data_IF_690570740418
#
_entry.id   IF_690570740418
#
_cell.length_a   1.000
_cell.length_b   1.000
_cell.length_c   1.000
_cell.angle_alpha   90.00
_cell.angle_beta   90.00
_cell.angle_gamma   90.00
#
_symmetry.space_group_name_H-M   'P 1'
#
loop_
_entity.id
_entity.type
_entity.pdbx_description
1 polymer ?
#
# COMPACT_ATOMS: atom_id res chain seq x y z
N UNK A 1 -47.46 45.54 21.18
CA UNK A 1 -46.02 46.09 21.76
C UNK A 1 -45.08 45.08 22.12
N UNK A 2 -44.42 44.20 20.29
CA UNK A 2 -43.57 45.14 19.73
C UNK A 2 -42.24 45.35 20.31
N UNK A 3 -41.42 44.11 20.24
CA UNK A 3 -39.80 44.02 20.71
C UNK A 3 -39.27 43.85 19.39
N UNK A 4 -37.93 45.34 19.61
CA UNK A 4 -37.37 45.24 18.64
C UNK A 4 -35.73 44.25 18.41
N UNK A 5 -35.35 43.74 17.82
CA UNK A 5 -33.85 43.97 17.94
C UNK A 5 -33.14 43.99 16.27
N UNK A 6 -32.67 44.61 15.56
CA UNK A 6 -31.70 44.77 14.70
C UNK A 6 -29.86 43.88 14.48
N UNK A 7 -29.47 43.00 13.54
CA UNK A 7 -28.99 42.63 13.24
C UNK A 7 -28.28 42.97 11.95
N UNK A 8 -27.07 43.76 12.11
CA UNK A 8 -26.45 44.07 10.93
C UNK A 8 -25.64 43.15 9.95
N UNK A 9 -25.78 43.15 8.97
CA UNK A 9 -25.11 42.17 7.56
C UNK A 9 -23.79 42.41 7.65
N UNK A 10 -22.91 41.61 7.93
CA UNK A 10 -21.29 41.25 7.93
C UNK A 10 -21.07 40.95 6.28
N UNK A 11 -21.30 41.44 5.41
CA UNK A 11 -20.57 40.94 4.26
C UNK A 11 -19.01 41.06 4.59
N UNK A 12 -18.11 39.55 4.30
CA UNK A 12 -16.77 38.98 4.46
C UNK A 12 -16.54 38.21 3.35
N UNK A 13 -16.11 39.00 1.82
CA UNK A 13 -16.10 38.15 1.14
C UNK A 13 -14.35 38.01 1.33
N UNK A 14 -14.50 36.20 1.21
CA UNK A 14 -12.99 35.66 1.00
C UNK A 14 -12.60 35.60 -0.10
N UNK A 15 -11.86 35.75 -0.18
CA UNK A 15 -10.76 35.75 -1.62
C UNK A 15 -10.30 34.14 -1.52
N UNK A 16 -10.22 33.43 -2.46
CA UNK A 16 -10.27 31.68 -2.50
C UNK A 16 -8.55 32.05 -2.40
N UNK A 17 -8.71 31.22 -1.33
CA UNK A 17 -6.83 30.60 -1.03
C UNK A 17 -5.99 29.87 -2.69
N UNK A 18 -5.45 30.03 -2.71
CA UNK A 18 -4.28 29.22 -3.87
C UNK A 18 -4.70 28.56 -3.70
N UNK A 19 -5.57 27.35 -5.20
CA UNK A 19 -6.08 26.02 -4.57
C UNK A 19 -4.60 25.21 -4.57
N UNK A 20 -4.38 24.81 -3.33
CA UNK A 20 -3.57 23.46 -3.17
C UNK A 20 -3.83 22.35 -3.87
N UNK A 21 -2.67 22.33 -5.28
CA UNK A 21 -2.87 21.47 -6.39
C UNK A 21 -3.27 20.06 -5.61
N UNK A 22 -4.66 19.94 -5.71
CA UNK A 22 -5.09 18.44 -5.12
C UNK A 22 -4.11 17.47 -5.63
N UNK A 23 -3.39 16.59 -4.63
CA UNK A 23 -2.91 15.69 -4.96
C UNK A 23 -4.07 14.40 -4.89
N UNK A 24 -3.65 13.59 -5.79
CA UNK A 24 -4.76 12.68 -6.23
C UNK A 24 -4.68 11.68 -4.62
N UNK A 25 -5.88 11.45 -4.45
CA UNK A 25 -6.34 10.72 -2.93
C UNK A 25 -6.87 9.47 -3.38
N UNK A 26 -6.34 8.70 -2.08
CA UNK A 26 -7.10 7.09 -1.75
C UNK A 26 -8.14 7.49 -1.01
N UNK A 27 -9.24 6.13 -1.70
CA UNK A 27 -10.98 6.52 -0.77
C UNK A 27 -10.40 5.54 0.31
N UNK A 28 -11.18 6.22 0.97
CA UNK A 28 -11.48 5.39 2.69
C UNK A 28 -12.67 5.65 3.01
N UNK A 29 -13.55 4.84 2.55
CA UNK A 29 -15.42 4.90 3.06
C UNK A 29 -15.16 4.37 4.27
N UNK A 30 -16.69 4.63 5.11
CA UNK A 30 -17.00 5.03 6.32
C UNK A 30 -16.64 3.54 6.83
N UNK A 31 -15.42 2.86 8.21
CA UNK A 31 -16.14 1.41 8.10
C UNK A 31 -14.80 0.40 7.41
N UNK A 32 -14.70 0.98 6.54
CA UNK A 32 -13.29 0.46 5.81
C UNK A 32 -12.02 0.34 6.54
N UNK A 33 -11.63 1.39 7.15
CA UNK A 33 -10.89 1.89 7.69
C UNK A 33 -9.20 1.78 7.33
N UNK A 34 -9.48 1.98 5.87
CA UNK A 34 -8.28 1.98 4.79
C UNK A 34 -6.96 2.49 5.00
N UNK A 35 -7.47 4.12 5.81
CA UNK A 35 -6.53 4.78 6.26
C UNK A 35 -4.68 4.37 6.50
N UNK A 36 -4.29 3.12 7.11
CA UNK A 36 -3.33 2.87 7.14
C UNK A 36 -2.22 2.01 5.52
N UNK A 37 -3.27 1.62 5.28
CA UNK A 37 -2.82 0.96 3.84
C UNK A 37 -2.71 1.93 2.66
N UNK A 38 -3.46 3.34 2.74
CA UNK A 38 -2.96 4.93 2.22
C UNK A 38 -2.08 5.09 2.54
N UNK A 39 -1.50 5.11 3.21
CA UNK A 39 -0.42 5.67 3.94
C UNK A 39 0.68 5.04 3.15
N UNK A 40 0.76 3.83 3.64
CA UNK A 40 2.01 2.55 2.52
C UNK A 40 2.13 2.89 1.10
N UNK A 41 1.30 3.04 0.92
CA UNK A 41 1.09 3.16 -0.47
C UNK A 41 1.31 4.61 -1.37
N UNK A 42 0.89 5.31 -0.64
CA UNK A 42 1.11 6.68 -0.92
C UNK A 42 2.81 6.95 -0.72
N UNK A 43 3.42 6.43 0.60
CA UNK A 43 4.77 6.39 0.78
C UNK A 43 5.87 5.80 0.05
N UNK A 44 5.41 4.37 -0.53
CA UNK A 44 5.99 3.96 -1.37
C UNK A 44 5.47 4.61 -3.31
N UNK A 45 4.98 5.02 -3.38
CA UNK A 45 4.44 5.88 -4.23
C UNK A 45 5.24 7.02 -4.80
N UNK A 46 5.81 8.00 -4.17
CA UNK A 46 6.54 9.31 -4.13
C UNK A 46 8.16 8.48 -3.98
N UNK A 47 8.52 7.27 -3.57
CA UNK A 47 10.04 6.85 -4.37
C UNK A 47 9.72 6.30 -5.60
N UNK A 48 11.10 7.19 -6.61
CA UNK A 48 10.64 6.43 -8.07
C UNK A 48 11.16 5.56 -8.19
N UNK A 49 12.51 5.15 -7.72
CA UNK A 49 13.04 4.00 -8.01
C UNK A 49 11.82 2.67 -7.76
N UNK A 50 11.38 2.71 -6.52
CA UNK A 50 10.27 1.70 -6.35
C UNK A 50 9.26 1.61 -7.11
N UNK A 51 8.18 2.67 -7.65
CA UNK A 51 6.94 3.12 -8.31
C UNK A 51 7.94 1.90 -9.76
N UNK A 52 9.14 2.73 -10.36
CA UNK A 52 9.31 2.15 -11.11
C UNK A 52 9.18 0.52 -11.63
N UNK A 53 10.17 0.52 -10.60
CA UNK A 53 10.38 -1.52 -10.74
C UNK A 53 9.15 -2.20 -10.34
N UNK A 54 8.31 -1.88 -9.41
CA UNK A 54 7.07 -2.49 -8.91
C UNK A 54 5.78 -2.14 -10.77
N UNK A 55 5.57 -1.18 -11.34
CA UNK A 55 5.32 -0.79 -12.63
C UNK A 55 5.54 -1.51 -13.42
N UNK A 56 6.97 -2.04 -13.87
CA UNK A 56 7.46 -2.55 -14.41
C UNK A 56 7.43 -4.29 -14.18
N UNK A 57 7.01 -4.85 -13.17
CA UNK A 57 6.51 -6.13 -13.16
C UNK A 57 5.37 -6.35 -14.16
N UNK A 58 5.98 -7.86 -14.96
CA UNK A 58 4.53 -8.08 -15.75
C UNK A 58 3.63 -8.66 -15.24
N UNK A 59 3.22 -8.50 -15.81
CA UNK A 59 1.71 -9.40 -14.86
C UNK A 59 1.49 -11.05 -15.61
N UNK A 60 1.95 -10.74 -16.60
CA UNK A 60 1.95 -12.28 -17.45
C UNK A 60 3.13 -13.37 -16.55
N UNK A 61 4.17 -12.55 -16.08
CA UNK A 61 5.06 -13.75 -15.08
C UNK A 61 4.15 -13.76 -14.16
N UNK A 62 3.34 -13.57 -13.64
CA UNK A 62 2.58 -14.15 -11.90
C UNK A 62 1.90 -15.05 -12.71
N UNK A 63 1.05 -14.86 -13.73
CA UNK A 63 0.10 -15.75 -14.41
C UNK A 63 0.37 -17.46 -14.24
N UNK A 64 1.65 -17.09 -14.62
CA UNK A 64 2.26 -18.50 -14.83
C UNK A 64 3.07 -19.41 -13.47
N UNK A 65 3.26 -18.96 -12.54
CA UNK A 65 3.39 -19.63 -10.97
C UNK A 65 1.99 -19.71 -10.51
N UNK A 66 1.03 -19.29 -10.97
CA UNK A 66 -0.87 -19.51 -10.45
C UNK A 66 -0.78 -20.88 -11.39
N UNK A 67 -0.71 -21.34 -12.33
CA UNK A 67 -0.73 -22.22 -13.32
C UNK A 67 0.30 -23.34 -12.83
N UNK A 68 1.09 -23.47 -11.76
CA UNK A 68 1.93 -24.65 -11.84
C UNK A 68 1.37 -25.56 -11.02
N UNK A 69 0.11 -25.65 -9.96
CA UNK A 69 -0.45 -27.01 -9.49
C UNK A 69 -0.80 -28.18 -9.99
N UNK A 70 0.14 -29.05 -10.63
CA UNK A 70 -0.30 -30.36 -10.86
C UNK A 70 -0.83 -30.89 -8.98
N UNK A 71 -1.46 -31.93 -8.95
CA UNK A 71 -2.35 -32.56 -8.29
C UNK A 71 -1.22 -33.94 -7.32
N UNK A 72 0.39 -33.82 -7.23
CA UNK A 72 0.68 -34.43 -6.23
C UNK A 72 1.88 -34.24 -5.81
N UNK A 73 2.00 -33.25 -5.17
CA UNK A 73 2.87 -32.27 -4.26
C UNK A 73 2.87 -32.75 -2.82
N UNK A 74 4.22 -33.62 -2.21
CA UNK A 74 4.08 -33.75 -0.60
C UNK A 74 3.73 -32.41 0.14
N UNK A 75 3.22 -32.74 1.09
CA UNK A 75 2.26 -31.50 1.95
C UNK A 75 3.51 -30.46 2.55
N UNK A 76 4.37 -30.58 2.74
CA UNK A 76 5.22 -29.08 2.72
C UNK A 76 5.47 -28.62 1.43
N UNK A 77 5.12 -28.52 0.47
CA UNK A 77 5.42 -27.83 -0.66
C UNK A 77 3.96 -27.21 -1.20
N UNK A 78 3.02 -27.79 -0.95
CA UNK A 78 1.90 -27.64 -1.18
C UNK A 78 1.68 -25.95 -0.01
N UNK A 79 2.34 -26.28 0.92
CA UNK A 79 2.06 -24.41 1.88
C UNK A 79 2.69 -23.96 1.40
N UNK A 80 4.20 -24.21 1.10
CA UNK A 80 4.83 -22.98 0.11
C UNK A 80 4.74 -22.40 -0.97
N UNK A 81 3.70 -23.39 -1.91
CA UNK A 81 3.34 -22.68 -3.00
C UNK A 81 2.15 -22.05 -2.78
N UNK A 82 1.30 -22.86 -1.95
CA UNK A 82 -0.06 -21.35 -1.57
C UNK A 82 0.57 -20.18 -0.55
N UNK A 83 1.59 -20.35 -0.09
CA UNK A 83 2.19 -19.15 0.20
C UNK A 83 2.68 -17.68 -0.63
N UNK A 84 3.46 -18.79 -1.53
CA UNK A 84 3.85 -18.00 -2.95
C UNK A 84 2.51 -17.52 -3.85
N UNK A 85 1.59 -18.10 -4.59
CA UNK A 85 0.29 -17.58 -4.74
C UNK A 85 -0.41 -16.87 -4.37
N UNK A 86 -0.23 -16.87 -2.86
CA UNK A 86 -1.29 -15.25 -2.12
C UNK A 86 -0.26 -14.35 -2.42
N UNK A 87 0.90 -14.09 -2.20
CA UNK A 87 2.26 -13.59 -2.09
C UNK A 87 1.91 -12.75 -3.79
N UNK A 88 1.53 -13.39 -4.73
CA UNK A 88 1.77 -12.92 -6.24
C UNK A 88 0.41 -12.07 -6.14
N UNK A 89 -0.85 -13.09 -5.62
CA UNK A 89 -1.94 -12.11 -5.56
C UNK A 89 -2.00 -10.62 -5.01
N UNK A 90 -1.45 -10.59 -4.38
CA UNK A 90 -0.77 -9.44 -3.09
C UNK A 90 -0.18 -8.39 -3.94
N UNK A 91 0.64 -8.79 -4.60
CA UNK A 91 1.61 -8.21 -5.30
C UNK A 91 1.01 -7.75 -6.84
N UNK A 92 0.33 -8.34 -7.21
CA UNK A 92 -0.66 -7.61 -8.81
C UNK A 92 -2.05 -6.94 -7.57
N UNK A 93 -2.29 -6.82 -6.69
CA UNK A 93 -3.10 -6.22 -6.48
C UNK A 93 -2.41 -4.40 -6.19
N UNK A 94 -1.23 -4.73 -5.53
CA UNK A 94 -0.75 -3.33 -4.93
C UNK A 94 -0.09 -3.01 -6.88
N UNK A 95 0.34 -3.73 -7.26
CA UNK A 95 1.02 -3.35 -8.55
C UNK A 95 -0.64 -2.76 -9.22
N UNK A 96 -1.84 -3.01 -8.92
CA UNK A 96 -3.07 -2.56 -9.88
C UNK A 96 -3.40 -1.43 -9.08
N UNK A 97 -3.11 -0.81 -8.01
CA UNK A 97 -3.21 0.18 -7.51
C UNK A 97 -2.52 1.35 -7.53
N UNK A 98 -1.12 0.95 -8.03
CA UNK A 98 -0.04 1.89 -8.09
C UNK A 98 -0.68 2.05 -10.00
N UNK A 99 -0.79 1.55 -10.53
CA UNK A 99 -1.24 1.83 -11.76
C UNK A 99 -2.21 2.59 -11.86
N UNK A 100 -3.34 2.35 -11.29
CA UNK A 100 -4.83 3.73 -11.19
C UNK A 100 -4.04 4.49 -10.46
N UNK A 101 -3.14 4.73 -9.29
CA UNK A 101 -2.61 6.02 -8.41
C UNK A 101 -1.89 6.69 -9.78
N UNK A 102 -0.84 6.10 -10.62
CA UNK A 102 -0.21 6.88 -11.15
C UNK A 102 -1.59 7.91 -12.42
N UNK A 103 -2.17 7.11 -12.91
CA UNK A 103 -2.73 7.27 -14.58
C UNK A 103 -3.35 8.53 -13.51
N UNK A 104 -4.21 8.20 -12.18
CA UNK A 104 -4.46 9.63 -11.56
C UNK A 104 -4.09 10.78 -10.89
N UNK A 105 -3.20 10.33 -10.45
CA UNK A 105 -1.83 11.78 -10.56
C UNK A 105 -0.78 12.58 -11.03
N UNK A 106 -1.16 11.47 -12.19
CA UNK A 106 -0.68 12.43 -14.11
C UNK A 106 -1.44 12.86 -14.76
N UNK A 107 -2.94 12.69 -14.42
CA UNK A 107 -4.07 12.92 -15.10
C UNK A 107 -4.72 14.67 -15.39
N UNK A 108 -4.83 15.34 -16.28
CA UNK A 108 -4.60 16.75 -16.27
C UNK A 108 -5.75 17.41 -15.09
N UNK A 109 -5.86 18.38 -14.69
CA UNK A 109 -6.54 19.11 -13.96
C UNK A 109 -7.90 19.57 -14.04
N UNK A 110 -8.26 19.16 -15.50
CA UNK A 110 -9.35 19.07 -15.59
C UNK A 110 -10.27 18.02 -15.75
N UNK A 111 -9.99 17.00 -15.56
CA UNK A 111 -10.40 15.67 -15.41
C UNK A 111 -9.65 15.08 -14.12
N UNK A 112 -9.29 15.56 -12.93
CA UNK A 112 -9.50 15.17 -11.67
C UNK A 112 -10.71 15.46 -10.81
N UNK A 113 -11.67 15.40 -12.01
CA UNK A 113 -13.51 15.81 -11.46
C UNK A 113 -13.63 14.79 -9.90
N UNK A 114 -13.15 13.72 -9.79
CA UNK A 114 -13.12 12.72 -8.77
C UNK A 114 -13.54 11.43 -8.52
N UNK A 115 -12.40 10.86 -8.39
CA UNK A 115 -12.00 9.21 -8.09
C UNK A 115 -10.88 9.30 -7.13
N UNK A 116 -11.04 9.20 -5.99
CA UNK A 116 -10.45 8.45 -5.00
C UNK A 116 -9.68 7.11 -5.65
N UNK A 117 -8.52 6.80 -5.65
CA UNK A 117 -8.85 5.37 -6.24
C UNK A 117 -9.02 4.63 -4.74
N UNK A 118 -9.40 3.70 -5.34
CA UNK A 118 -9.68 2.60 -4.18
C UNK A 118 -8.87 1.36 -3.92
N UNK A 119 -8.54 1.52 -2.69
CA UNK A 119 -7.15 0.21 -1.96
C UNK A 119 -7.67 -1.26 -1.88
N UNK A 120 -9.28 -1.33 -2.26
CA UNK A 120 -10.45 -2.74 -1.78
C UNK A 120 -9.78 -3.51 -1.96
N UNK A 121 -9.25 -3.65 -3.67
CA UNK A 121 -8.98 -5.12 -4.00
C UNK A 121 -7.39 -5.22 -3.63
N UNK A 122 -6.46 -4.00 -3.43
CA UNK A 122 -5.14 -4.83 -2.19
C UNK A 122 -5.54 -4.95 -0.79
N UNK A 123 -6.60 -4.45 -0.22
CA UNK A 123 -7.28 -4.97 1.52
C UNK A 123 -7.56 -6.19 1.15
N UNK A 124 -8.32 -6.58 0.31
CA UNK A 124 -9.28 -7.89 -0.15
C UNK A 124 -7.45 -9.11 0.10
N UNK A 125 -6.38 -9.09 -0.99
CA UNK A 125 -5.76 -9.51 -0.79
C UNK A 125 -4.51 -9.67 0.05
N UNK A 126 -4.69 -8.74 1.25
CA UNK A 126 -4.02 -8.83 1.87
C UNK A 126 -5.24 -9.78 3.45
N UNK A 127 -5.85 -9.31 3.58
CA UNK A 127 -6.49 -10.39 3.92
C UNK A 127 -6.40 -12.22 3.88
N UNK A 128 -6.53 -11.93 2.57
CA UNK A 128 -6.12 -13.68 1.97
C UNK A 128 -5.10 -14.38 2.37
N UNK A 129 -3.88 -13.36 2.23
CA UNK A 129 -2.61 -13.66 3.01
C UNK A 129 -2.88 -14.46 4.48
N UNK A 130 -3.63 -13.60 5.20
CA UNK A 130 -3.79 -13.84 6.15
C UNK A 130 -4.83 -14.18 6.82
N UNK A 131 -5.31 -15.24 5.25
CA UNK A 131 -6.99 -16.28 6.03
C UNK A 131 -6.25 -16.99 6.85
N UNK A 132 -7.29 -16.85 8.66
CA UNK A 132 -7.01 -18.18 9.60
C UNK A 132 -6.33 -17.18 10.28
N UNK A 133 -5.82 -15.87 10.32
CA UNK A 133 -5.23 -15.42 11.30
C UNK A 133 -6.76 -14.21 11.70
N UNK A 134 -6.28 -13.53 12.90
CA UNK A 134 -6.76 -12.31 13.35
C UNK A 134 -6.38 -11.38 12.13
N UNK A 135 -5.27 -11.28 12.25
CA UNK A 135 -4.59 -9.53 10.83
C UNK A 135 -4.93 -9.34 10.23
N UNK A 136 -5.04 -8.34 10.04
CA UNK A 136 -5.61 -7.65 8.54
C UNK A 136 -6.47 -8.08 7.98
N UNK A 137 -7.79 -8.42 8.55
CA UNK A 137 -9.28 -8.69 8.10
C UNK A 137 -9.71 -7.14 8.02
N UNK A 138 -10.59 -7.35 7.09
CA UNK A 138 -11.41 -6.33 6.17
C UNK A 138 -12.21 -5.57 7.41
N UNK A 139 -12.71 -4.56 7.48
CA UNK A 139 -12.69 -3.26 7.97
C UNK A 139 -11.92 -3.15 9.55
N UNK A 140 -10.91 -3.39 10.16
CA UNK A 140 -9.88 -3.52 10.65
C UNK A 140 -8.68 -2.43 10.60
N UNK A 141 -8.76 -1.30 11.66
CA UNK A 141 -7.52 -0.41 11.15
C UNK A 141 -5.90 -1.12 11.98
N UNK A 142 -4.87 -1.52 10.96
CA UNK A 142 -3.54 -2.17 11.23
C UNK A 142 -2.40 -0.91 11.37
N UNK A 143 -1.69 -1.39 12.22
CA UNK A 143 -0.40 -0.88 12.00
C UNK A 143 0.48 -0.98 10.23
N UNK A 144 0.68 0.74 10.31
CA UNK A 144 1.09 0.88 9.00
C UNK A 144 2.34 -0.10 8.54
N UNK A 145 3.45 0.19 9.35
CA UNK A 145 5.02 -0.37 9.55
C UNK A 145 4.68 -1.82 9.53
N UNK A 146 3.97 -2.87 10.01
CA UNK A 146 3.71 -4.15 9.89
C UNK A 146 3.46 -4.26 8.54
N UNK A 147 1.88 -3.49 7.81
CA UNK A 147 1.71 -4.10 6.76
C UNK A 147 2.94 -3.43 5.34
N UNK A 148 3.75 -2.35 5.91
CA UNK A 148 4.77 -2.12 5.00
C UNK A 148 5.92 -3.35 4.61
N UNK A 149 6.18 -4.30 5.80
CA UNK A 149 7.30 -5.50 6.08
C UNK A 149 6.54 -6.51 5.80
N UNK A 150 4.59 -6.58 5.21
CA UNK A 150 3.95 -7.38 4.75
C UNK A 150 4.38 -7.48 3.19
N UNK A 151 4.24 -6.53 2.83
CA UNK A 151 4.07 -5.89 0.83
C UNK A 151 5.76 -6.75 0.74
N UNK A 152 6.81 -6.37 1.86
CA UNK A 152 8.38 -6.81 1.09
C UNK A 152 8.32 -7.81 1.34
N UNK A 153 7.36 -8.72 1.99
CA UNK A 153 7.58 -10.07 2.62
C UNK A 153 6.73 -10.86 1.13
N UNK A 154 5.78 -10.02 0.47
CA UNK A 154 5.12 -10.66 -0.18
C UNK A 154 5.78 -10.25 -1.83
N UNK A 155 6.70 -9.28 -1.98
CA UNK A 155 7.35 -9.23 -3.11
C UNK A 155 8.65 -9.75 -2.77
N UNK A 156 8.91 -10.19 -2.13
CA UNK A 156 10.47 -11.15 -2.33
C UNK A 156 9.46 -12.66 -2.09
N UNK A 157 8.71 -12.71 -1.65
CA UNK A 157 8.00 -14.01 -1.72
C UNK A 157 7.79 -14.59 -3.27
N UNK A 158 7.19 -13.17 -4.04
CA UNK A 158 6.90 -13.40 -5.66
C UNK A 158 7.90 -13.48 -6.33
N UNK A 159 9.11 -13.23 -5.81
CA UNK A 159 10.24 -13.64 -6.51
C UNK A 159 10.89 -12.21 -7.38
N UNK A 160 10.28 -11.18 -6.31
CA UNK A 160 10.78 -9.68 -6.91
C UNK A 160 11.63 -9.52 -5.98
N UNK A 161 13.58 -9.76 -6.18
CA UNK A 161 14.26 -8.88 -5.60
C UNK A 161 14.61 -7.66 -5.48
N UNK A 162 13.67 -6.90 -6.00
CA UNK A 162 14.30 -5.40 -6.17
C UNK A 162 14.12 -4.40 -4.60
N UNK A 163 13.73 -5.22 -4.16
CA UNK A 163 13.24 -4.44 -2.78
C UNK A 163 14.22 -4.93 -2.10
N UNK A 164 15.37 -5.90 -1.92
CA UNK A 164 16.48 -6.51 -1.51
C UNK A 164 17.47 -4.80 -1.68
N UNK A 165 17.26 -4.60 -3.03
CA UNK A 165 18.23 -3.70 -3.58
C UNK A 165 18.04 -2.50 -3.53
N UNK A 166 16.63 -2.08 -3.45
CA UNK A 166 16.12 -1.07 -2.82
C UNK A 166 16.50 -0.49 -1.31
N UNK A 167 16.21 -1.23 -0.46
CA UNK A 167 15.62 -1.12 0.90
C UNK A 167 16.79 -1.74 1.35
N UNK A 168 17.71 -3.24 1.18
CA UNK A 168 18.99 -3.86 1.61
C UNK A 168 20.13 -2.62 2.54
N UNK A 169 20.57 -3.40 3.30
CA UNK A 169 21.19 -2.63 4.48
C UNK A 169 22.09 -3.70 4.24
N UNK A 170 23.41 -3.46 4.49
CA UNK A 170 24.54 -4.56 4.69
C UNK A 170 24.62 -4.34 6.36
N UNK A 171 24.52 -5.26 7.55
CA UNK A 171 24.48 -4.82 9.01
C UNK A 171 25.98 -5.44 9.26
N UNK A 172 27.26 -4.95 9.64
CA UNK A 172 28.08 -5.61 10.05
C UNK A 172 28.44 -5.54 11.76
N UNK A 173 27.82 -6.01 12.29
CA UNK A 173 27.11 -6.75 13.95
C UNK A 173 28.98 -6.97 14.69
N UNK A 174 29.69 -5.91 15.37
CA UNK A 174 30.71 -6.36 16.50
C UNK A 174 30.52 -7.04 17.83
N UNK A 175 30.35 -7.89 17.95
CA UNK A 175 30.04 -8.01 19.84
C UNK A 175 31.46 -8.30 20.54
N UNK A 176 31.88 -7.04 21.27
CA UNK A 176 32.49 -6.99 22.09
C UNK A 176 32.25 -7.12 23.35
N UNK A 177 32.90 -7.54 23.99
CA UNK A 177 32.82 -7.53 25.69
C UNK A 177 33.51 -6.52 26.56
N UNK A 178 32.23 -5.96 27.10
CA UNK A 178 32.68 -4.82 28.11
C UNK A 178 33.92 -4.87 28.51
N UNK A 179 34.42 -6.05 29.10
CA UNK A 179 35.40 -6.41 30.08
C UNK A 179 36.48 -7.02 29.67
N UNK A 180 37.12 -7.17 27.95
CA UNK A 180 37.71 -7.88 27.31
C UNK A 180 38.54 -7.14 26.24
N UNK A 181 37.43 -6.27 25.70
CA UNK A 181 38.04 -5.31 24.54
C UNK A 181 38.59 -4.64 25.45
N UNK A 182 40.26 -4.61 24.18
CA UNK A 182 41.31 -3.79 24.74
C UNK A 182 40.83 -2.30 24.51
N UNK A 183 41.09 -1.06 25.29
CA UNK A 183 41.25 0.18 25.14
C UNK A 183 41.93 1.13 24.40
#
# INVERSE_FOLDING_TARGET
>A
AGAVASSSSFDAGSSPSPAVRGTTGLANATGEYNCFLNVVVQSLWHLPPFRQQLLAIDAASDASALAASGADAEPGAAKSAEKRRKASRLVSALRSTFVEYDAAANAPSSDRLGGAVSPSALRVALAEVFAGSALFQESQMNDASEVLLELFDALHTAGHSFVDALFGLRLEEHVACHSCAPR
#
